data_IF_248038467248
#
_entry.id   IF_248038467248
#
_cell.length_a   1.000
_cell.length_b   1.000
_cell.length_c   1.000
_cell.angle_alpha   90.00
_cell.angle_beta   90.00
_cell.angle_gamma   90.00
#
_symmetry.space_group_name_H-M   'P 1'
#
loop_
_entity.id
_entity.type
_entity.pdbx_description
1 polymer ?
#
# COMPACT_ATOMS: atom_id res chain seq x y z
N UNK A 1 -35.78 9.83 -70.16
CA UNK A 1 -36.39 10.48 -69.47
C UNK A 1 -35.98 9.88 -67.97
N UNK A 2 -35.08 10.45 -66.92
CA UNK A 2 -35.39 11.71 -66.78
C UNK A 2 -33.93 11.67 -65.68
N UNK A 3 -32.75 12.68 -65.95
CA UNK A 3 -32.71 14.19 -65.50
C UNK A 3 -32.41 14.82 -64.57
N UNK A 4 -31.11 14.48 -64.31
CA UNK A 4 -30.04 15.01 -63.10
C UNK A 4 -30.73 16.52 -62.61
N UNK A 5 -30.04 16.59 -61.44
CA UNK A 5 -29.17 18.20 -61.28
C UNK A 5 -27.36 17.20 -60.45
N UNK A 6 -26.64 17.89 -60.91
CA UNK A 6 -25.31 18.08 -60.40
C UNK A 6 -24.68 19.19 -59.27
N UNK A 7 -23.95 19.13 -58.47
CA UNK A 7 -23.03 20.27 -58.24
C UNK A 7 -23.47 21.18 -56.94
N UNK A 8 -22.16 21.40 -56.38
CA UNK A 8 -21.53 22.08 -55.74
C UNK A 8 -19.74 21.95 -54.65
N UNK A 9 -19.41 21.47 -55.78
CA UNK A 9 -18.00 22.82 -55.96
C UNK A 9 -16.98 22.65 -54.46
N UNK A 10 -15.43 22.50 -54.88
CA UNK A 10 -14.62 22.37 -53.63
C UNK A 10 -14.42 23.89 -53.17
N UNK A 11 -12.97 24.47 -52.53
CA UNK A 11 -12.31 24.35 -53.74
C UNK A 11 -10.92 24.05 -51.96
N UNK A 12 -9.79 23.95 -51.91
CA UNK A 12 -8.71 24.39 -50.72
C UNK A 12 -8.33 23.00 -49.87
N UNK A 13 -7.64 22.21 -50.11
CA UNK A 13 -5.77 22.59 -50.35
C UNK A 13 -4.86 22.81 -48.95
N UNK A 14 -4.19 21.50 -48.94
CA UNK A 14 -2.92 21.41 -48.53
C UNK A 14 -2.98 19.56 -47.91
N UNK A 15 -2.13 18.83 -48.64
CA UNK A 15 -0.55 18.88 -49.32
C UNK A 15 -0.42 18.12 -47.69
N UNK A 16 0.36 16.73 -47.40
CA UNK A 16 1.59 16.56 -47.60
C UNK A 16 2.34 16.51 -45.85
N UNK A 17 3.22 15.84 -45.44
CA UNK A 17 3.57 14.47 -45.93
C UNK A 17 3.38 13.45 -44.66
N UNK A 18 4.03 12.27 -45.34
CA UNK A 18 4.17 10.99 -44.41
C UNK A 18 5.70 11.37 -44.23
N UNK A 19 5.57 10.67 -42.74
CA UNK A 19 7.42 10.71 -42.48
C UNK A 19 7.30 10.01 -41.10
N UNK A 20 7.90 8.49 -40.78
CA UNK A 20 8.76 8.38 -40.29
C UNK A 20 8.34 7.26 -38.88
N UNK A 21 8.45 6.04 -39.22
CA UNK A 21 8.56 5.32 -38.13
C UNK A 21 10.24 4.85 -37.54
N UNK A 22 11.17 4.75 -36.54
CA UNK A 22 10.82 3.92 -35.75
C UNK A 22 11.35 4.86 -34.01
N UNK A 23 11.94 4.24 -33.21
CA UNK A 23 11.73 2.75 -32.91
C UNK A 23 11.30 2.76 -31.01
N UNK A 24 11.21 1.53 -30.31
CA UNK A 24 11.36 1.61 -29.30
C UNK A 24 13.09 1.12 -29.40
N UNK A 25 13.71 1.77 -28.40
CA UNK A 25 13.91 1.05 -27.28
C UNK A 25 13.85 1.23 -25.67
N UNK A 26 14.32 -0.07 -24.99
CA UNK A 26 13.86 -0.26 -23.78
C UNK A 26 15.35 0.74 -22.41
N UNK A 27 14.83 0.93 -21.70
CA UNK A 27 15.69 1.47 -20.46
C UNK A 27 14.42 2.96 -20.00
N UNK A 28 13.68 2.79 -18.71
CA UNK A 28 13.93 2.20 -17.84
C UNK A 28 12.39 2.12 -16.93
N UNK A 29 11.61 1.11 -17.28
CA UNK A 29 10.11 0.62 -16.96
C UNK A 29 10.67 -0.89 -16.46
N UNK A 30 10.93 -0.42 -14.94
CA UNK A 30 10.73 -1.59 -13.82
C UNK A 30 9.44 -2.21 -14.03
N UNK A 31 9.43 -3.76 -14.15
CA UNK A 31 7.68 -4.21 -14.94
C UNK A 31 7.60 -4.22 -13.57
N UNK A 32 5.72 -3.60 -13.79
CA UNK A 32 5.19 -3.51 -12.89
C UNK A 32 4.37 -4.90 -12.36
N UNK A 33 5.80 -5.64 -11.53
CA UNK A 33 5.53 -7.01 -10.64
C UNK A 33 4.37 -6.87 -9.74
N UNK A 34 3.48 -7.19 -10.18
CA UNK A 34 1.85 -7.15 -9.55
C UNK A 34 1.52 -7.93 -8.65
N UNK A 35 2.55 -8.20 -8.03
CA UNK A 35 2.40 -8.92 -6.49
C UNK A 35 3.16 -7.68 -5.73
N UNK A 36 1.85 -7.65 -5.05
CA UNK A 36 2.55 -6.44 -3.54
C UNK A 36 3.57 -7.58 -2.54
N UNK A 37 4.61 -7.63 -2.76
CA UNK A 37 5.49 -8.18 -1.95
C UNK A 37 5.29 -6.77 -0.73
N UNK A 38 4.67 -6.96 0.04
CA UNK A 38 4.65 -5.60 0.81
C UNK A 38 5.76 -5.60 1.27
N UNK A 39 6.25 -4.15 1.21
CA UNK A 39 7.86 -3.95 0.82
C UNK A 39 8.18 -3.73 2.27
N UNK A 40 8.78 -4.40 2.80
CA UNK A 40 9.32 -4.18 4.89
C UNK A 40 9.90 -2.79 4.58
N UNK A 41 11.41 -2.67 3.46
CA UNK A 41 11.27 -1.16 3.87
C UNK A 41 10.21 -0.17 3.84
N UNK A 42 8.96 0.19 3.54
CA UNK A 42 8.28 0.78 3.16
C UNK A 42 7.05 0.39 4.61
N UNK A 43 6.89 -0.29 5.09
CA UNK A 43 6.51 -0.74 6.12
C UNK A 43 7.54 -0.20 7.46
N UNK A 44 8.77 -0.73 7.15
CA UNK A 44 9.61 -0.19 8.15
C UNK A 44 9.88 1.29 8.44
N UNK A 45 9.64 2.06 7.27
CA UNK A 45 9.97 3.45 7.26
C UNK A 45 8.57 4.45 7.73
N UNK A 46 7.68 3.57 7.08
CA UNK A 46 6.30 4.03 8.26
C UNK A 46 6.29 4.07 9.04
N UNK A 47 6.60 3.30 10.06
CA UNK A 47 6.94 2.46 11.61
C UNK A 47 7.71 3.89 12.19
N UNK A 48 8.63 3.75 11.31
CA UNK A 48 10.00 5.11 11.95
C UNK A 48 9.20 6.69 11.91
N UNK A 49 8.87 6.51 10.90
CA UNK A 49 7.87 8.06 10.86
C UNK A 49 6.70 8.35 12.07
N UNK A 50 6.18 7.33 12.09
CA UNK A 50 5.35 7.02 13.33
C UNK A 50 5.56 7.07 14.91
N UNK A 51 7.14 6.48 14.95
CA UNK A 51 7.77 6.31 15.97
C UNK A 51 8.67 7.65 16.16
N UNK A 52 8.60 8.44 15.20
CA UNK A 52 10.07 9.35 15.18
C UNK A 52 9.58 10.25 16.61
N UNK A 53 10.08 10.10 17.67
CA UNK A 53 9.77 11.03 19.19
C UNK A 53 10.57 12.22 18.41
N UNK A 54 10.25 13.21 18.69
CA UNK A 54 10.05 14.44 19.11
C UNK A 54 10.83 15.83 17.79
N UNK A 55 10.51 14.64 16.57
CA UNK A 55 10.93 15.70 15.29
C UNK A 55 9.75 16.64 14.80
N UNK A 56 9.54 17.53 15.69
CA UNK A 56 8.24 18.45 15.07
C UNK A 56 6.58 17.38 15.34
N UNK A 57 5.56 18.55 16.41
CA UNK A 57 4.63 17.47 16.31
C UNK A 57 3.79 17.92 15.05
N UNK A 58 3.97 16.46 14.63
CA UNK A 58 3.29 15.78 13.05
C UNK A 58 1.39 16.74 12.94
N UNK A 59 1.48 17.34 12.42
CA UNK A 59 -0.12 17.64 11.87
C UNK A 59 -0.96 16.50 11.67
N UNK A 60 -2.34 17.17 12.26
CA UNK A 60 -3.63 16.24 12.13
C UNK A 60 -3.22 15.38 10.77
N UNK A 61 -3.50 16.31 9.63
CA UNK A 61 -3.46 15.74 8.03
C UNK A 61 -2.21 14.19 8.27
N UNK A 62 -0.89 14.41 8.65
CA UNK A 62 -0.42 13.65 8.71
C UNK A 62 -0.34 12.18 9.74
N UNK A 63 -0.82 12.93 10.56
CA UNK A 63 -1.68 11.48 11.63
C UNK A 63 -2.38 10.76 10.72
N UNK A 64 -3.57 11.47 9.89
CA UNK A 64 -4.64 10.73 9.25
C UNK A 64 -4.31 9.68 8.01
N UNK A 65 -3.23 10.51 7.53
CA UNK A 65 -2.05 9.46 6.30
C UNK A 65 -1.22 8.48 6.95
N UNK A 66 -0.62 8.82 7.59
CA UNK A 66 -0.08 7.57 8.49
C UNK A 66 -0.93 6.50 9.31
N UNK A 67 -1.94 7.05 9.75
CA UNK A 67 -2.65 6.02 10.01
C UNK A 67 -3.28 5.06 9.37
N UNK A 68 -3.94 5.38 7.89
CA UNK A 68 -4.07 4.70 6.71
C UNK A 68 -3.48 4.05 6.26
N UNK A 69 -2.15 4.39 6.29
CA UNK A 69 -0.85 3.68 5.87
C UNK A 69 -0.54 2.15 6.22
N UNK A 70 -0.74 2.53 8.05
CA UNK A 70 -0.33 1.50 9.23
C UNK A 70 -1.74 0.61 8.57
N UNK A 71 -2.90 0.52 8.63
CA UNK A 71 -3.27 0.14 8.53
C UNK A 71 -3.91 -0.55 7.39
N UNK A 72 -3.09 -0.24 6.12
CA UNK A 72 -3.22 -0.39 4.99
C UNK A 72 -1.92 -2.14 5.04
N UNK A 73 -0.97 -1.79 5.71
CA UNK A 73 -0.02 -2.47 6.18
C UNK A 73 -0.60 -3.60 7.12
N UNK A 74 -1.14 -3.65 7.88
CA UNK A 74 -2.13 -4.03 8.76
C UNK A 74 -2.50 -4.93 7.99
N UNK A 75 -4.03 -5.00 7.40
CA UNK A 75 -4.68 -5.63 6.47
C UNK A 75 -3.93 -6.64 5.45
N UNK A 76 -2.29 -6.06 5.06
CA UNK A 76 -2.00 -7.02 4.40
C UNK A 76 -0.96 -7.95 4.92
N UNK A 77 -0.28 -7.70 6.36
CA UNK A 77 0.38 -8.59 7.03
C UNK A 77 -0.42 -9.90 8.10
N UNK A 78 -1.77 -9.09 8.56
CA UNK A 78 -2.86 -10.04 9.18
C UNK A 78 -3.05 -11.75 8.44
N UNK A 79 -3.38 -11.18 7.02
CA UNK A 79 -3.45 -13.19 6.85
C UNK A 79 -2.06 -13.96 6.74
N UNK A 80 -0.53 -13.37 6.91
CA UNK A 80 0.01 -14.05 7.11
C UNK A 80 0.37 -14.61 8.70
N UNK A 81 0.48 -13.86 8.85
CA UNK A 81 0.68 -14.00 10.68
C UNK A 81 -0.34 -15.19 11.01
N UNK A 82 -1.95 -15.46 10.51
CA UNK A 82 -2.66 -15.92 10.95
C UNK A 82 -2.45 -17.43 10.06
N UNK A 83 -2.00 -17.68 8.83
CA UNK A 83 -1.30 -18.88 7.98
C UNK A 83 -0.24 -19.41 9.35
N UNK A 84 0.43 -18.42 10.43
CA UNK A 84 1.58 -18.75 10.90
C UNK A 84 0.56 -19.23 12.55
N UNK A 85 -0.44 -18.82 12.76
CA UNK A 85 -1.22 -19.35 13.71
C UNK A 85 -1.73 -20.74 13.31
N UNK A 86 -1.86 -21.10 12.54
CA UNK A 86 -2.53 -22.28 11.82
C UNK A 86 -1.26 -23.45 11.54
N UNK A 87 -0.16 -22.98 11.90
CA UNK A 87 0.84 -24.42 12.01
C UNK A 87 1.34 -24.46 13.34
N UNK A 88 0.90 -23.58 14.19
CA UNK A 88 1.37 -23.57 15.27
C UNK A 88 -0.09 -24.48 16.90
N UNK A 89 0.85 -25.31 17.23
CA UNK A 89 -0.20 -26.48 17.92
C UNK A 89 -1.45 -25.92 18.36
N UNK A 90 -2.47 -26.16 18.10
CA UNK A 90 -4.04 -25.35 18.66
C UNK A 90 -4.28 -25.30 20.42
N UNK A 91 -3.49 -26.29 21.35
CA UNK A 91 -3.56 -26.88 22.83
C UNK A 91 -2.37 -26.27 23.46
N UNK A 92 -1.40 -25.07 22.95
CA UNK A 92 -1.01 -24.45 23.62
C UNK A 92 -1.44 -23.02 24.35
N UNK A 93 -0.97 -22.86 25.42
CA UNK A 93 -1.48 -20.79 25.93
C UNK A 93 -0.89 -20.55 24.76
N UNK A 94 0.42 -20.42 24.11
CA UNK A 94 0.76 -19.89 23.01
C UNK A 94 0.27 -19.47 21.91
N UNK A 95 -0.68 -20.40 21.56
CA UNK A 95 -1.45 -19.91 20.55
C UNK A 95 -2.77 -19.47 20.55
N UNK A 96 -3.42 -19.64 21.92
CA UNK A 96 -4.04 -19.07 22.40
C UNK A 96 -3.93 -17.23 22.45
N UNK A 97 -2.54 -16.89 23.10
CA UNK A 97 -2.26 -15.68 23.14
C UNK A 97 -1.87 -14.97 22.01
N UNK A 98 -1.33 -15.74 20.99
CA UNK A 98 -0.78 -15.31 19.53
C UNK A 98 -2.55 -15.21 18.65
N UNK A 99 -3.28 -15.85 19.13
CA UNK A 99 -4.42 -15.44 18.27
C UNK A 99 -5.41 -14.69 19.06
N UNK A 100 -5.12 -14.12 20.29
CA UNK A 100 -6.09 -12.78 21.48
C UNK A 100 -5.58 -11.57 20.89
N UNK A 101 -3.85 -11.94 20.54
CA UNK A 101 -3.00 -10.81 20.34
C UNK A 101 -3.45 -10.11 18.75
N UNK A 102 -4.01 -11.49 18.13
CA UNK A 102 -4.30 -11.12 15.78
C UNK A 102 -5.67 -10.47 16.13
N UNK A 103 -6.22 -10.53 17.29
CA UNK A 103 -8.06 -10.38 16.84
C UNK A 103 -8.17 -9.10 17.37
N UNK A 104 -6.66 -8.61 18.52
CA UNK A 104 -6.86 -7.25 19.47
C UNK A 104 -6.07 -6.43 18.16
N UNK A 105 -5.34 -6.89 17.53
CA UNK A 105 -5.00 -6.02 16.48
C UNK A 105 -5.87 -5.83 14.83
N UNK A 106 -6.45 -6.69 14.76
CA UNK A 106 -7.84 -6.48 13.94
C UNK A 106 -8.56 -5.95 14.45
N UNK A 107 -9.31 -6.13 16.04
CA UNK A 107 -10.11 -4.77 16.21
C UNK A 107 -9.37 -3.24 16.25
N UNK A 108 -8.53 -3.17 16.60
CA UNK A 108 -7.54 -1.89 16.44
C UNK A 108 -7.72 -1.43 15.42
N UNK A 109 -7.00 -2.12 13.80
CA UNK A 109 -7.26 -1.64 12.62
C UNK A 109 -8.83 -1.25 12.41
N UNK A 110 -9.68 -1.55 12.56
CA UNK A 110 -11.09 -1.21 12.33
C UNK A 110 -11.67 -0.25 13.09
N UNK A 111 -11.19 0.41 14.09
CA UNK A 111 -11.25 2.06 14.84
C UNK A 111 -10.80 3.15 13.79
N UNK A 112 -12.12 4.27 14.09
CA UNK A 112 -11.17 5.14 13.54
C UNK A 112 -10.44 5.69 14.09
N UNK A 113 -9.98 7.14 13.34
CA UNK A 113 -9.16 8.05 14.19
C UNK A 113 -9.95 8.60 14.88
N UNK A 114 -9.51 8.96 16.28
CA UNK A 114 -9.83 9.58 17.34
C UNK A 114 -9.56 11.40 16.76
N UNK A 115 -10.83 12.10 17.08
CA UNK A 115 -10.42 13.77 16.57
C UNK A 115 -9.13 14.15 17.58
N UNK A 116 -9.07 13.81 19.22
CA UNK A 116 -8.28 14.34 19.72
C UNK A 116 -7.04 14.02 19.05
N UNK A 117 -6.07 15.20 19.26
CA UNK A 117 -4.91 15.33 18.66
C UNK A 117 -3.80 14.10 19.39
N UNK A 118 -3.48 14.31 20.82
CA UNK A 118 -3.19 13.51 21.46
C UNK A 118 -3.71 11.70 21.52
N UNK A 119 -5.11 11.57 21.42
CA UNK A 119 -5.55 10.64 21.10
C UNK A 119 -5.37 9.82 19.50
N UNK A 120 -5.29 10.65 18.54
CA UNK A 120 -4.88 9.92 17.42
C UNK A 120 -3.37 9.67 17.43
N UNK A 121 -2.56 10.51 17.84
CA UNK A 121 -0.85 10.53 18.01
C UNK A 121 -0.67 8.95 18.48
N UNK A 122 -1.52 8.96 19.93
CA UNK A 122 -0.72 7.67 20.37
C UNK A 122 -1.89 6.34 20.03
N UNK A 123 -3.12 6.29 19.00
CA UNK A 123 -3.55 5.58 18.42
C UNK A 123 -2.20 5.28 16.66
N UNK A 124 -1.94 6.06 16.20
CA UNK A 124 -1.05 5.61 15.54
C UNK A 124 0.06 5.04 15.85
N UNK A 125 0.81 5.76 17.14
CA UNK A 125 1.85 4.81 17.87
C UNK A 125 1.57 3.33 17.85
N UNK A 126 0.33 3.11 18.44
CA UNK A 126 -0.21 1.49 18.78
C UNK A 126 0.08 0.90 17.51
N UNK A 127 -0.93 1.38 16.05
CA UNK A 127 -0.78 0.83 15.16
C UNK A 127 0.57 0.46 14.61
N UNK A 128 1.87 1.44 15.01
CA UNK A 128 2.82 1.30 14.61
C UNK A 128 3.77 -0.22 14.99
N UNK A 129 3.40 -0.21 16.58
CA UNK A 129 3.65 -1.35 17.52
C UNK A 129 3.15 -2.67 17.02
N UNK A 130 2.42 -2.75 16.70
CA UNK A 130 1.34 -3.55 15.72
C UNK A 130 1.82 -3.75 14.73
N UNK A 131 2.19 -3.26 13.58
CA UNK A 131 2.94 -3.56 12.71
C UNK A 131 3.99 -3.95 12.44
N UNK A 132 4.62 -3.37 13.85
CA UNK A 132 6.32 -4.45 13.81
C UNK A 132 6.14 -5.60 14.58
N UNK A 133 5.36 -5.64 15.33
CA UNK A 133 4.75 -7.43 16.28
C UNK A 133 4.54 -7.98 15.09
N UNK A 134 3.57 -7.94 14.27
CA UNK A 134 3.68 -8.89 12.75
C UNK A 134 4.94 -8.37 11.85
N UNK A 135 5.26 -8.15 11.86
CA UNK A 135 6.82 -7.69 11.21
C UNK A 135 7.55 -8.64 11.79
N UNK A 136 7.65 -9.04 13.01
CA UNK A 136 8.72 -10.24 13.81
C UNK A 136 7.84 -11.59 13.76
N UNK A 137 6.54 -11.45 12.95
CA UNK A 137 6.02 -12.76 13.07
C UNK A 137 6.36 -13.78 11.83
N UNK A 138 6.47 -12.62 10.54
CA UNK A 138 6.86 -12.71 9.44
C UNK A 138 8.35 -13.25 8.74
N UNK A 139 8.72 -14.52 9.44
CA UNK A 139 9.90 -14.55 8.96
C UNK A 139 10.63 -14.63 7.68
N UNK A 140 9.79 -14.99 6.70
CA UNK A 140 10.13 -14.83 5.22
C UNK A 140 10.41 -13.21 4.90
N UNK A 141 10.36 -12.39 5.22
CA UNK A 141 10.53 -10.97 5.00
C UNK A 141 11.42 -10.75 5.70
N UNK A 142 11.56 -10.93 6.55
CA UNK A 142 13.35 -10.91 7.56
C UNK A 142 14.45 -10.89 6.96
N UNK A 143 14.24 -12.67 6.02
CA UNK A 143 14.96 -13.09 5.17
C UNK A 143 15.29 -12.50 4.01
N UNK A 144 14.50 -11.31 3.59
CA UNK A 144 14.56 -11.23 2.28
C UNK A 144 15.31 -9.37 2.39
N UNK A 145 15.30 -8.99 3.43
CA UNK A 145 16.16 -7.62 3.72
C UNK A 145 17.33 -7.74 3.81
N UNK A 146 17.95 -8.68 3.48
CA UNK A 146 19.61 -9.27 3.20
C UNK A 146 20.14 -8.41 2.15
N UNK A 147 20.96 -7.21 1.79
CA UNK A 147 21.43 -7.17 0.59
C UNK A 147 22.88 -8.29 0.32
#
# INVERSE_FOLDING_TARGET
>A
MTGEPPGRDGPFGRAVPEETAPPAPAADADPPEAAVLVDAAAVQYTIGRALAHGSAPLRHGELVELDARLRDHIRLLLPIARARAAVLRPSTAQWLRYRARLDWITNQAGRELDSGLHSARQQVRSLAHDCRWLLRQTPEWNRKATP
#
